data_IF_158176657968
#
_entry.id   IF_158176657968
#
_cell.length_a   1.000
_cell.length_b   1.000
_cell.length_c   1.000
_cell.angle_alpha   90.00
_cell.angle_beta   90.00
_cell.angle_gamma   90.00
#
_symmetry.space_group_name_H-M   'P 1'
#
loop_
_entity.id
_entity.type
_entity.pdbx_description
1 polymer ?
#
# COMPACT_ATOMS: atom_id res chain seq x y z
N UNK A 1 -12.46 4.08 -21.34
CA UNK A 1 -11.75 4.41 -20.59
C UNK A 1 -10.76 5.06 -21.21
N UNK A 2 -11.05 6.47 -21.24
CA UNK A 2 -9.99 7.71 -22.58
C UNK A 2 -8.47 7.62 -21.49
N UNK A 3 -8.75 7.90 -20.40
CA UNK A 3 -7.76 8.18 -19.31
C UNK A 3 -7.14 7.35 -18.47
N UNK A 4 -6.22 7.02 -17.75
CA UNK A 4 -6.71 6.10 -16.37
C UNK A 4 -6.75 6.21 -15.53
N UNK A 5 -6.81 7.29 -15.00
CA UNK A 5 -7.61 8.20 -13.80
C UNK A 5 -8.90 8.34 -14.47
N UNK A 6 -9.41 7.72 -14.96
CA UNK A 6 -11.36 7.85 -15.31
C UNK A 6 -11.74 6.50 -14.41
N UNK A 7 -10.79 5.61 -13.89
CA UNK A 7 -11.18 4.74 -12.85
C UNK A 7 -11.74 5.48 -11.48
N UNK A 8 -11.37 6.92 -11.07
CA UNK A 8 -11.84 7.32 -9.94
C UNK A 8 -12.34 8.73 -10.44
N UNK A 9 -11.66 9.37 -11.46
CA UNK A 9 -12.70 10.51 -12.25
C UNK A 9 -13.89 9.91 -12.88
N UNK A 10 -14.72 9.83 -12.63
CA UNK A 10 -16.23 9.58 -12.85
C UNK A 10 -16.58 10.93 -13.47
N UNK A 11 -17.92 10.65 -14.22
CA UNK A 11 -18.61 12.07 -14.87
C UNK A 11 -19.34 12.79 -13.79
N UNK A 12 -19.56 12.00 -12.26
CA UNK A 12 -20.02 12.74 -11.47
C UNK A 12 -18.70 13.51 -10.45
N UNK A 13 -17.34 12.89 -10.73
CA UNK A 13 -16.31 13.59 -9.71
C UNK A 13 -15.83 14.63 -11.09
N UNK A 14 -15.83 14.54 -12.53
CA UNK A 14 -15.74 15.74 -13.40
C UNK A 14 -16.37 16.80 -12.98
N UNK A 15 -17.46 16.44 -13.42
CA UNK A 15 -19.00 17.35 -12.96
C UNK A 15 -18.50 18.62 -11.74
N UNK A 16 -18.41 17.83 -10.78
CA UNK A 16 -17.63 18.45 -9.37
C UNK A 16 -16.89 19.46 -9.43
N UNK A 17 -15.37 18.89 -10.16
CA UNK A 17 -14.21 19.73 -10.56
C UNK A 17 -14.62 20.60 -11.13
N UNK A 18 -15.59 20.54 -12.09
CA UNK A 18 -15.67 22.09 -12.94
C UNK A 18 -16.62 23.01 -12.15
N UNK A 19 -17.89 22.79 -11.73
CA UNK A 19 -18.28 23.35 -10.00
C UNK A 19 -17.04 23.71 -9.19
N UNK A 20 -16.30 23.49 -8.66
CA UNK A 20 -15.20 23.91 -7.77
C UNK A 20 -14.14 24.43 -8.43
N UNK A 21 -14.26 24.74 -9.92
CA UNK A 21 -13.25 25.39 -10.58
C UNK A 21 -11.52 24.79 -10.48
N UNK A 22 -11.48 23.46 -10.56
CA UNK A 22 -10.59 22.60 -10.76
C UNK A 22 -10.52 21.41 -11.66
N UNK A 23 -11.10 21.28 -12.45
CA UNK A 23 -11.27 20.88 -13.73
C UNK A 23 -10.34 21.29 -15.10
N UNK A 24 -9.83 22.31 -14.70
CA UNK A 24 -9.05 22.91 -16.08
C UNK A 24 -7.73 22.27 -15.41
N UNK A 25 -7.31 22.30 -14.10
CA UNK A 25 -6.12 21.93 -13.74
C UNK A 25 -6.15 20.13 -13.86
N UNK A 26 -7.10 19.66 -13.81
CA UNK A 26 -7.14 18.09 -13.42
C UNK A 26 -6.76 17.72 -15.27
N UNK A 27 -7.80 18.30 -15.68
CA UNK A 27 -7.60 17.42 -17.53
C UNK A 27 -5.66 18.24 -18.06
N UNK A 28 -5.42 18.81 -17.71
CA UNK A 28 -4.13 18.80 -17.68
C UNK A 28 -3.55 17.95 -17.68
N UNK A 29 -3.54 17.39 -15.84
CA UNK A 29 -2.77 16.41 -15.53
C UNK A 29 -3.03 14.90 -15.67
N UNK A 30 -4.33 14.86 -16.37
CA UNK A 30 -4.84 13.65 -17.39
C UNK A 30 -4.00 13.48 -18.67
N UNK A 31 -4.28 14.74 -19.22
CA UNK A 31 -3.31 14.73 -20.81
C UNK A 31 -1.73 14.39 -20.54
N UNK A 32 -1.21 14.86 -19.44
CA UNK A 32 0.49 14.70 -19.11
C UNK A 32 0.67 13.17 -17.82
N UNK A 33 0.02 12.46 -18.33
CA UNK A 33 0.16 11.34 -17.98
C UNK A 33 0.25 11.07 -16.56
N UNK A 34 -0.65 12.30 -15.61
CA UNK A 34 -0.21 11.88 -14.12
C UNK A 34 -0.28 10.57 -13.67
N UNK A 35 -1.02 10.00 -13.98
CA UNK A 35 -1.67 8.56 -13.20
C UNK A 35 -1.11 7.22 -14.34
N UNK A 36 -0.27 6.32 -13.52
CA UNK A 36 0.28 5.02 -13.63
C UNK A 36 -0.47 4.13 -13.75
N UNK A 37 -0.10 2.83 -14.46
CA UNK A 37 -1.21 1.48 -14.42
C UNK A 37 0.12 0.47 -14.54
N UNK A 38 1.57 0.61 -14.45
CA UNK A 38 2.34 -0.12 -14.20
C UNK A 38 2.83 -0.31 -13.11
N UNK A 39 3.64 -0.96 -12.51
CA UNK A 39 4.55 -0.83 -11.30
C UNK A 39 5.70 -0.78 -11.60
N UNK A 40 5.96 0.39 -11.32
CA UNK A 40 7.78 0.82 -12.15
C UNK A 40 8.54 0.95 -10.92
N UNK A 41 9.46 1.87 -10.98
CA UNK A 41 10.71 1.68 -10.40
C UNK A 41 10.23 2.30 -8.64
N UNK A 42 9.04 3.37 -8.76
CA UNK A 42 9.07 4.26 -7.92
C UNK A 42 8.00 3.35 -7.03
N UNK A 43 6.89 2.75 -7.41
CA UNK A 43 6.09 2.16 -6.57
C UNK A 43 6.82 1.39 -6.08
N UNK A 44 7.87 0.02 -6.79
CA UNK A 44 8.55 -0.93 -6.38
C UNK A 44 9.11 -0.35 -5.14
N UNK A 45 9.86 0.42 -5.45
CA UNK A 45 10.97 0.95 -4.24
C UNK A 45 10.23 1.39 -3.06
N UNK A 46 9.17 2.26 -2.99
CA UNK A 46 8.37 2.57 -1.73
C UNK A 46 7.40 0.78 -1.86
N UNK A 47 6.67 0.68 -2.07
CA UNK A 47 6.52 -0.73 -2.07
C UNK A 47 7.77 -2.14 -0.72
N UNK A 48 8.68 -1.87 -1.15
CA UNK A 48 9.92 -2.80 -0.48
C UNK A 48 10.54 -2.01 1.12
N UNK A 49 10.14 -0.70 1.20
CA UNK A 49 10.03 -0.14 2.75
C UNK A 49 8.66 -0.30 3.42
N UNK A 50 7.41 -1.24 2.86
CA UNK A 50 6.10 -0.69 3.61
C UNK A 50 6.30 -2.31 4.49
N UNK A 51 5.95 -2.44 5.42
CA UNK A 51 5.74 -3.16 6.38
C UNK A 51 4.42 -3.88 6.44
N UNK A 52 3.46 -2.89 5.90
CA UNK A 52 2.01 -2.85 6.33
C UNK A 52 1.20 -2.21 5.31
N UNK A 53 0.00 -2.24 4.65
CA UNK A 53 -0.88 -1.59 4.30
C UNK A 53 -2.94 -1.61 4.39
N UNK A 54 -3.25 -1.19 3.90
CA UNK A 54 -4.73 -1.29 3.77
C UNK A 54 -5.65 -1.80 2.45
N UNK A 55 -5.98 -3.12 2.57
CA UNK A 55 -6.78 -3.52 1.71
C UNK A 55 -8.63 -3.69 1.83
N UNK A 56 -8.81 -2.93 0.87
CA UNK A 56 -10.16 -2.54 0.64
C UNK A 56 -10.62 -3.53 -0.57
N UNK A 57 -11.61 -3.96 0.30
CA UNK A 57 -12.73 -4.71 -1.13
C UNK A 57 -14.35 -4.71 -0.83
N UNK A 58 -15.06 -5.06 -1.88
CA UNK A 58 -16.70 -4.86 -1.53
C UNK A 58 -17.46 -5.93 -1.72
N UNK A 59 -18.48 -6.62 -1.53
CA UNK A 59 -19.26 -7.78 -1.83
C UNK A 59 -19.69 -7.18 -2.59
N UNK A 60 -20.79 -7.98 -3.49
CA UNK A 60 -21.56 -7.78 -4.81
C UNK A 60 -22.61 -6.95 -4.90
N UNK A 61 -23.04 -6.42 -3.58
CA UNK A 61 -23.96 -5.29 -3.39
C UNK A 61 -23.42 -3.98 -3.38
N UNK A 62 -22.03 -4.04 -3.39
CA UNK A 62 -20.83 -2.77 -2.97
C UNK A 62 -20.53 -2.23 -1.36
N UNK A 63 -21.10 -3.38 -0.68
CA UNK A 63 -20.61 -2.86 0.70
C UNK A 63 -19.36 -3.22 1.00
N UNK A 64 -18.50 -1.91 1.61
CA UNK A 64 -17.42 -1.83 1.44
C UNK A 64 -16.84 -2.19 2.41
N UNK A 65 -15.77 -2.89 2.59
CA UNK A 65 -14.70 -3.13 4.04
C UNK A 65 -13.40 -2.90 3.81
N UNK A 66 -13.05 -2.72 4.96
CA UNK A 66 -11.52 -2.23 4.65
C UNK A 66 -10.43 -3.09 5.75
N UNK A 67 -9.60 -3.89 5.39
CA UNK A 67 -8.75 -4.93 6.36
C UNK A 67 -7.49 -4.21 6.63
N UNK A 68 -6.71 -4.09 7.34
CA UNK A 68 -4.94 -4.19 7.79
C UNK A 68 -4.18 -5.19 7.61
N UNK A 69 -3.50 -4.80 6.71
CA UNK A 69 -2.33 -6.14 6.06
C UNK A 69 -0.61 -5.67 6.70
N UNK A 70 -0.63 -6.66 7.58
CA UNK A 70 1.07 -6.64 7.97
C UNK A 70 1.89 -7.17 8.00
N UNK A 71 2.90 -7.18 7.70
CA UNK A 71 4.19 -8.12 7.19
C UNK A 71 5.65 -7.84 7.56
N UNK A 72 6.26 -8.55 7.33
CA UNK A 72 8.33 -7.96 6.96
C UNK A 72 8.15 -7.04 5.48
N UNK A 73 9.01 -6.10 5.82
CA UNK A 73 9.03 -4.33 4.97
C UNK A 73 9.05 -5.58 3.73
N UNK A 74 8.67 -4.49 2.52
CA UNK A 74 8.53 -5.33 1.25
C UNK A 74 7.70 -6.75 1.12
N UNK A 75 6.39 -7.14 1.60
CA UNK A 75 5.79 -8.22 2.10
C UNK A 75 4.78 -8.25 0.19
N UNK A 76 4.55 -6.93 0.16
CA UNK A 76 3.73 -6.84 -0.79
C UNK A 76 4.53 -6.76 -2.26
N UNK A 77 5.30 -7.56 -2.70
CA UNK A 77 5.78 -7.92 -3.66
C UNK A 77 4.88 -7.83 -5.35
N UNK A 78 5.92 -6.82 -5.91
CA UNK A 78 5.49 -6.74 -7.53
C UNK A 78 5.97 -8.29 -8.03
N UNK A 79 5.38 -9.05 -8.83
CA UNK A 79 5.47 -10.34 -9.51
C UNK A 79 5.23 -9.72 -10.99
N UNK A 80 5.09 -9.31 -11.71
CA UNK A 80 4.86 -8.46 -13.15
C UNK A 80 4.96 -7.12 -13.09
N UNK A 81 4.55 -6.58 -14.66
CA UNK A 81 4.35 -4.80 -14.91
C UNK A 81 3.17 -4.69 -14.22
N UNK A 82 2.39 -5.20 -13.66
CA UNK A 82 1.22 -4.91 -13.43
C UNK A 82 0.33 -5.54 -12.33
N UNK A 83 1.87 -6.55 -11.48
CA UNK A 83 0.81 -7.67 -10.79
C UNK A 83 1.42 -7.37 -9.18
N UNK A 84 1.11 -6.92 -8.11
CA UNK A 84 1.62 -7.62 -6.82
C UNK A 84 0.90 -8.67 -6.52
N UNK A 85 1.56 -8.89 -5.26
CA UNK A 85 0.88 -10.34 -4.47
C UNK A 85 1.64 -10.51 -3.44
N UNK A 86 0.90 -10.67 -2.19
CA UNK A 86 1.66 -10.86 -0.85
C UNK A 86 0.73 -11.87 -0.20
N UNK A 87 1.56 -13.16 0.67
CA UNK A 87 0.85 -13.92 1.37
C UNK A 87 -0.50 -13.91 2.58
N UNK A 88 -1.38 -13.81 2.62
CA UNK A 88 -2.15 -14.16 3.60
C UNK A 88 -1.80 -14.72 4.34
N UNK A 89 -1.95 -14.56 5.52
CA UNK A 89 -1.99 -15.29 6.82
C UNK A 89 -2.79 -16.11 7.75
N UNK A 90 -2.57 -16.87 8.05
CA UNK A 90 -4.06 -17.42 9.24
C UNK A 90 -3.81 -16.23 10.44
N UNK A 91 -5.49 -15.59 10.23
CA UNK A 91 -5.84 -15.11 11.04
C UNK A 91 -6.87 -14.86 12.30
N UNK A 92 -7.76 -14.05 12.32
CA UNK A 92 -9.06 -14.34 13.42
C UNK A 92 -10.02 -14.75 12.44
N UNK A 93 -9.88 -15.65 11.33
CA UNK A 93 -10.96 -16.68 10.48
C UNK A 93 -11.76 -15.85 9.74
N UNK A 94 -12.29 -14.46 9.70
CA UNK A 94 -13.06 -13.90 9.29
C UNK A 94 -13.80 -13.88 7.80
N UNK A 95 -12.49 -13.82 7.31
CA UNK A 95 -12.73 -14.29 5.70
C UNK A 95 -13.59 -13.12 5.12
N UNK A 96 -13.90 -12.49 5.57
CA UNK A 96 -14.60 -11.12 4.83
C UNK A 96 -14.07 -10.91 3.19
N UNK A 97 -12.92 -10.59 3.53
CA UNK A 97 -12.36 -9.85 1.46
C UNK A 97 -11.63 -10.82 0.52
N UNK A 98 -11.41 -12.66 1.52
CA UNK A 98 -11.93 -14.06 0.48
C UNK A 98 -13.00 -13.77 0.30
N UNK A 99 -14.22 -14.14 0.72
CA UNK A 99 -16.18 -14.16 0.42
C UNK A 99 -16.35 -12.97 -0.40
N UNK A 100 -15.68 -11.74 -0.02
CA UNK A 100 -16.21 -10.52 -0.92
C UNK A 100 -15.71 -10.52 -2.26
N UNK A 101 -14.18 -11.22 -2.40
CA UNK A 101 -13.41 -11.54 -3.97
C UNK A 101 -13.65 -12.82 -4.71
N UNK A 102 -15.19 -13.33 -3.90
CA UNK A 102 -15.21 -14.37 -4.53
C UNK A 102 -16.53 -14.06 -5.43
N UNK A 103 -17.41 -13.11 -5.19
CA UNK A 103 -18.13 -12.11 -6.20
C UNK A 103 -18.33 -10.99 -6.81
N UNK A 104 -17.34 -10.00 -6.42
CA UNK A 104 -16.75 -9.03 -6.45
C UNK A 104 -15.33 -8.82 -6.47
N UNK A 105 -14.50 -9.08 -7.53
CA UNK A 105 -12.91 -8.71 -7.58
C UNK A 105 -12.66 -7.82 -7.63
N UNK A 106 -13.23 -6.22 -7.16
CA UNK A 106 -12.99 -4.98 -7.36
C UNK A 106 -12.04 -5.02 -5.66
N UNK A 107 -10.66 -4.15 -6.26
CA UNK A 107 -10.42 -4.10 -4.87
C UNK A 107 -9.21 -2.82 -4.87
N UNK A 108 -8.97 -2.10 -3.58
CA UNK A 108 -8.34 -1.19 -3.55
C UNK A 108 -6.93 -1.03 -2.34
N UNK A 109 -5.97 -0.88 -2.39
CA UNK A 109 -4.82 -0.47 -1.65
C UNK A 109 -4.40 0.72 -1.41
N UNK A 110 -4.29 0.80 -0.07
CA UNK A 110 -3.95 2.14 0.79
C UNK A 110 -2.36 1.57 1.26
N UNK A 111 -1.38 2.97 0.55
CA UNK A 111 0.02 2.54 1.42
C UNK A 111 0.11 3.72 1.83
N UNK A 112 0.59 3.87 3.36
CA UNK A 112 0.94 5.34 4.21
C UNK A 112 1.93 4.85 5.02
N UNK A 113 3.76 5.68 4.30
CA UNK A 113 4.11 6.00 4.73
C UNK A 113 4.54 7.68 6.24
N UNK A 114 4.21 7.35 7.08
CA UNK A 114 4.20 8.75 7.79
C UNK A 114 5.08 9.27 8.23
N UNK A 115 6.89 8.69 7.93
CA UNK A 115 8.02 9.00 8.24
C UNK A 115 8.00 9.79 6.97
N UNK A 116 7.72 9.48 5.69
CA UNK A 116 7.98 10.44 4.25
C UNK A 116 7.09 11.06 4.32
N UNK A 117 5.95 11.09 4.98
CA UNK A 117 4.83 11.93 4.69
C UNK A 117 4.08 11.09 3.21
N UNK A 118 4.69 10.51 2.60
CA UNK A 118 3.95 9.72 1.53
C UNK A 118 2.76 8.93 1.44
N UNK A 119 1.81 9.07 0.89
CA UNK A 119 0.68 7.95 0.28
C UNK A 119 0.36 7.55 -1.07
N UNK A 120 0.35 6.36 -1.15
CA UNK A 120 -0.27 5.24 -2.32
C UNK A 120 -1.24 4.76 -2.42
N UNK A 121 -2.32 5.31 -3.95
CA UNK A 121 -3.48 4.43 -3.73
C UNK A 121 -3.10 3.98 -5.18
N UNK A 122 -3.59 2.96 -4.90
CA UNK A 122 -4.21 1.47 -5.62
C UNK A 122 -5.18 1.34 -6.15
N UNK A 123 -6.05 1.17 -7.40
CA UNK A 123 -7.07 0.88 -7.71
C UNK A 123 -6.77 0.13 -8.50
N UNK A 124 -7.49 -1.48 -8.62
CA UNK A 124 -7.54 -2.80 -9.40
C UNK A 124 -8.38 -3.80 -9.18
N UNK A 125 -8.51 -4.91 -9.45
CA UNK A 125 -8.48 -6.74 -9.02
C UNK A 125 -7.84 -6.79 -8.39
N UNK A 126 -8.46 -8.07 -7.16
CA UNK A 126 -7.95 -8.93 -6.88
C UNK A 126 -8.38 -10.30 -6.55
N UNK A 127 -7.68 -11.40 -6.10
CA UNK A 127 -8.02 -12.49 -6.42
C UNK A 127 -7.10 -13.45 -5.79
N UNK A 128 -7.95 -14.47 -4.87
CA UNK A 128 -7.28 -15.63 -4.26
C UNK A 128 -6.86 -16.60 -5.22
N UNK A 129 -5.59 -16.90 -4.85
CA UNK A 129 -4.67 -18.16 -5.31
C UNK A 129 -3.94 -19.24 -4.00
N UNK A 130 -4.82 -20.67 -4.13
CA UNK A 130 -4.38 -21.48 -3.03
C UNK A 130 -3.58 -22.41 -3.31
N UNK A 131 -3.23 -22.50 -4.55
CA UNK A 131 -2.61 -24.11 -4.96
C UNK A 131 -0.93 -23.16 -6.01
N UNK A 132 -0.57 -22.53 -5.69
CA UNK A 132 1.01 -21.93 -6.08
C UNK A 132 1.90 -22.22 -5.34
N UNK A 133 2.85 -23.21 -5.02
CA UNK A 133 3.65 -23.37 -3.95
C UNK A 133 4.88 -22.48 -4.58
N UNK A 134 5.34 -22.42 -6.01
CA UNK A 134 6.24 -21.58 -6.45
C UNK A 134 6.20 -20.11 -6.32
N UNK A 135 4.88 -19.75 -6.48
CA UNK A 135 4.74 -18.18 -5.89
C UNK A 135 4.71 -17.99 -4.55
N UNK A 136 4.38 -18.77 -3.59
CA UNK A 136 4.11 -18.57 -2.28
C UNK A 136 5.80 -18.82 -2.00
N UNK A 137 6.80 -19.52 -1.96
CA UNK A 137 7.92 -19.54 -1.70
C UNK A 137 8.71 -18.19 -2.22
N UNK A 138 8.03 -17.58 -3.58
CA UNK A 138 9.18 -15.97 -3.81
C UNK A 138 8.52 -14.93 -2.66
N UNK A 139 7.08 -14.93 -1.90
CA UNK A 139 6.41 -14.40 -1.51
C UNK A 139 7.01 -14.27 0.38
N UNK A 140 7.15 -15.34 0.19
CA UNK A 140 7.13 -15.75 1.95
C UNK A 140 8.98 -15.35 2.43
N UNK A 141 9.16 -14.77 3.14
CA UNK A 141 10.27 -14.23 3.84
C UNK A 141 10.65 -15.58 5.25
N UNK A 142 11.94 -16.77 4.82
CA UNK A 142 12.12 -17.79 5.86
C UNK A 142 12.33 -17.23 7.41
N UNK A 143 12.56 -16.12 7.31
CA UNK A 143 12.47 -15.95 8.68
C UNK A 143 11.39 -14.79 9.17
N UNK A 144 10.40 -15.34 8.66
CA UNK A 144 8.93 -14.89 8.96
C UNK A 144 8.35 -16.05 9.84
N UNK A 145 7.88 -16.20 11.00
CA UNK A 145 7.14 -17.20 11.53
C UNK A 145 5.37 -17.17 11.37
N UNK A 146 5.45 -16.74 10.17
CA UNK A 146 3.52 -16.48 10.31
C UNK A 146 3.27 -18.00 9.32
N UNK A 147 2.50 -18.93 9.16
CA UNK A 147 1.79 -19.59 8.26
C UNK A 147 0.89 -19.22 6.96
N UNK A 148 1.57 -18.90 5.96
CA UNK A 148 0.66 -19.14 4.69
C UNK A 148 -0.62 -19.51 4.35
N UNK A 149 -1.86 -19.09 4.70
CA UNK A 149 -2.66 -20.09 3.84
C UNK A 149 -2.69 -20.00 2.53
N UNK A 150 -2.34 -18.26 2.17
CA UNK A 150 -2.92 -18.47 0.55
C UNK A 150 -2.34 -17.00 0.22
N UNK A 151 -2.14 -17.00 -1.48
CA UNK A 151 -2.00 -15.84 -1.93
C UNK A 151 -3.13 -15.12 -2.44
N UNK A 152 -2.63 -13.63 -2.04
CA UNK A 152 -3.12 -12.38 -2.73
C UNK A 152 -2.84 -11.82 -3.91
N UNK A 153 -3.37 -12.17 -5.44
CA UNK A 153 -2.98 -11.45 -6.39
C UNK A 153 -3.97 -10.14 -6.73
N UNK A 154 -3.22 -9.55 -7.01
CA UNK A 154 -3.77 -8.06 -6.91
C UNK A 154 -3.13 -7.53 -8.78
N UNK A 155 -4.12 -7.02 -9.32
CA UNK A 155 -4.13 -6.82 -10.53
C UNK A 155 -3.92 -5.13 -10.58
N UNK A 156 -2.78 -4.20 -10.55
CA UNK A 156 -2.70 -2.69 -10.95
C UNK A 156 -4.02 -2.10 -12.14
N UNK A 157 -5.01 -1.41 -12.18
CA UNK A 157 -5.37 -0.88 -13.11
C UNK A 157 -4.61 0.54 -13.31
N UNK A 158 -4.81 1.31 -11.55
CA UNK A 158 -4.37 2.54 -11.66
C UNK A 158 -3.62 2.70 -10.30
N UNK A 159 -2.59 4.02 -10.25
CA UNK A 159 -2.37 4.42 -8.84
C UNK A 159 -1.57 5.83 -9.08
N UNK A 160 -1.56 6.01 -7.60
CA UNK A 160 -1.39 7.53 -7.83
C UNK A 160 -0.52 7.98 -6.20
N UNK A 161 0.16 9.30 -6.44
CA UNK A 161 0.86 9.74 -5.47
C UNK A 161 0.15 10.57 -5.01
N UNK A 162 -0.24 11.14 -3.73
CA UNK A 162 -1.25 12.24 -2.88
C UNK A 162 -0.20 13.25 -2.71
N UNK A 163 -1.11 14.38 -2.19
CA UNK A 163 -0.14 15.50 -1.47
C UNK A 163 0.68 15.54 -0.55
N UNK A 164 1.49 15.63 0.40
CA UNK A 164 2.12 15.31 1.50
C UNK A 164 1.33 16.07 2.86
N UNK A 165 0.78 17.33 2.27
CA UNK A 165 -0.41 18.13 3.54
C UNK A 165 -0.83 17.38 4.34
N UNK A 166 -1.04 17.74 5.45
CA UNK A 166 -1.92 17.55 6.55
C UNK A 166 -1.37 15.94 7.01
N UNK A 167 -0.70 15.45 6.58
CA UNK A 167 -0.01 14.02 7.47
C UNK A 167 0.90 14.63 8.34
N UNK A 168 0.42 14.20 9.41
CA UNK A 168 1.31 14.05 10.96
C UNK A 168 2.60 13.11 10.64
N UNK A 169 3.69 13.28 10.97
CA UNK A 169 5.26 12.61 11.09
C UNK A 169 5.01 11.65 12.14
N UNK A 170 5.21 10.56 11.78
CA UNK A 170 4.92 9.55 12.83
C UNK A 170 6.06 8.60 12.71
N UNK A 171 6.93 7.84 13.71
CA UNK A 171 7.87 7.23 13.90
C UNK A 171 7.46 5.50 14.37
N UNK A 172 8.07 4.71 14.03
CA UNK A 172 8.02 3.11 14.66
C UNK A 172 8.81 3.83 16.33
N UNK A 173 8.71 2.91 17.18
CA UNK A 173 9.48 2.43 18.56
C UNK A 173 10.92 2.58 18.06
N UNK A 174 11.44 1.77 17.09
CA UNK A 174 12.80 0.90 16.41
C UNK A 174 13.17 2.44 15.56
N UNK A 175 12.56 2.96 14.78
CA UNK A 175 13.13 4.29 14.11
C UNK A 175 13.42 5.12 15.32
N UNK A 176 12.46 5.60 16.27
CA UNK A 176 13.16 6.29 17.59
C UNK A 176 14.02 5.81 18.29
N UNK A 177 14.25 4.58 18.65
CA UNK A 177 15.49 4.09 18.95
C UNK A 177 16.67 4.45 18.11
N UNK A 178 17.17 4.14 16.99
CA UNK A 178 18.12 4.08 16.06
C UNK A 178 18.04 5.81 16.14
N UNK A 179 17.61 6.56 15.95
CA UNK A 179 17.95 8.20 16.00
C UNK A 179 18.34 8.38 17.32
N UNK A 180 17.93 8.01 18.02
CA UNK A 180 18.11 8.43 19.60
C UNK A 180 19.28 7.39 20.45
N UNK A 181 19.88 6.36 19.93
CA UNK A 181 20.98 5.26 20.07
C UNK A 181 22.29 6.33 20.38
N UNK A 182 22.52 6.70 19.24
CA UNK A 182 24.14 7.65 19.37
C UNK A 182 24.12 8.98 20.16
N UNK A 183 22.78 9.66 20.42
CA UNK A 183 22.95 10.50 21.96
C UNK A 183 23.07 10.00 23.21
N UNK A 184 22.65 8.53 23.31
CA UNK A 184 22.47 7.91 24.32
C UNK A 184 24.25 7.42 24.65
N UNK A 185 24.53 6.77 23.99
CA UNK A 185 26.04 6.46 23.66
C UNK A 185 26.91 7.74 24.07
N UNK A 186 26.80 8.93 23.30
CA UNK A 186 27.51 10.46 23.55
C UNK A 186 27.62 10.74 25.17
N UNK A 187 25.92 11.18 25.58
CA UNK A 187 25.67 10.88 26.88
C UNK A 187 26.36 10.36 28.17
N UNK A 188 26.15 8.86 27.86
CA UNK A 188 27.53 7.65 28.93
C UNK A 188 28.82 8.07 28.62
N UNK A 189 28.83 8.52 27.93
CA UNK A 189 30.41 8.13 27.24
C UNK A 189 30.91 10.24 28.27
N UNK A 190 30.39 11.26 28.36
CA UNK A 190 30.66 12.37 28.62
C UNK A 190 30.40 12.31 30.44
N UNK A 191 28.96 11.87 30.63
CA UNK A 191 29.28 11.25 32.28
C UNK A 191 29.73 10.87 32.92
N UNK A 192 30.67 9.52 32.23
CA UNK A 192 31.62 8.90 32.61
C UNK A 192 33.27 9.57 32.57
N UNK A 193 33.31 10.77 31.83
CA UNK A 193 34.04 11.73 31.81
C UNK A 193 34.14 12.70 32.75
N UNK A 194 33.19 13.16 33.69
CA UNK A 194 32.75 13.92 34.95
C UNK A 194 32.99 13.20 36.08
N UNK A 195 32.77 11.73 35.98
CA UNK A 195 32.81 11.06 37.31
C UNK A 195 34.34 10.76 37.66
N UNK A 196 35.55 11.08 36.94
CA UNK A 196 37.13 11.19 37.08
C UNK A 196 37.51 12.82 37.49
#
# INVERSE_FOLDING_TARGET
>A
MEYISDIAFSDAVKKVQETQGSRTAYARMETAGGWRSEVDTELSDFLSNQDSFYLATANAKGQPYVQHRGGPPGFLKPIGNNQLAFADFSGNRQYISVGNLSENNQAFIFLMDYARQTRIKIWGTAQVVTKDPSLLQKLVDPEYHAIPERIMVFTVKAWDVNCRQHIKQRYTAEQVKQITQPLKDRIAELEAQLEK
#
